data_IF_870306192639
#
_entry.id   IF_870306192639
#
_cell.length_a   1.000
_cell.length_b   1.000
_cell.length_c   1.000
_cell.angle_alpha   90.00
_cell.angle_beta   90.00
_cell.angle_gamma   90.00
#
_symmetry.space_group_name_H-M   'P 1'
#
loop_
_entity.id
_entity.type
_entity.pdbx_description
1 polymer ?
#
# COMPACT_ATOMS: atom_id res chain seq x y z
N UNK A 1 2.31 -13.30 -16.24
CA UNK A 1 1.65 -11.97 -15.68
C UNK A 1 1.64 -12.01 -14.39
N UNK A 2 2.05 -10.78 -13.41
CA UNK A 2 1.88 -10.68 -12.10
C UNK A 2 0.55 -10.12 -12.17
N UNK A 3 -0.31 -10.69 -11.58
CA UNK A 3 -1.69 -10.30 -11.28
C UNK A 3 -1.86 -9.74 -10.26
N UNK A 4 -2.48 -8.14 -10.16
CA UNK A 4 -2.62 -7.49 -8.89
C UNK A 4 -3.77 -8.45 -8.12
N UNK A 5 -4.04 -8.32 -6.70
CA UNK A 5 -5.53 -9.09 -6.31
C UNK A 5 -6.03 -7.10 -5.68
N UNK A 6 -7.18 -7.48 -6.19
CA UNK A 6 -8.07 -6.22 -5.90
C UNK A 6 -8.94 -6.24 -4.00
N UNK A 7 -8.90 -5.31 -3.97
CA UNK A 7 -9.37 -5.19 -2.24
C UNK A 7 -10.21 -3.56 -2.02
N UNK A 8 -11.29 -3.82 -2.19
CA UNK A 8 -12.62 -2.39 -1.81
C UNK A 8 -12.15 -2.25 -0.54
N UNK A 9 -11.58 -0.57 -0.54
CA UNK A 9 -11.94 0.01 0.74
C UNK A 9 -12.74 0.77 1.22
N UNK A 10 -13.35 0.35 2.12
CA UNK A 10 -14.37 1.22 2.86
C UNK A 10 -13.83 2.34 4.17
N UNK A 11 -14.51 3.03 3.71
CA UNK A 11 -13.92 4.79 3.69
C UNK A 11 -15.05 5.07 4.89
N UNK A 12 -14.54 5.80 5.78
CA UNK A 12 -14.80 6.31 6.95
C UNK A 12 -14.60 7.31 7.38
N UNK A 13 -15.25 8.59 7.11
CA UNK A 13 -14.73 9.91 6.70
C UNK A 13 -13.96 10.83 6.43
N UNK A 14 -14.10 9.79 4.90
CA UNK A 14 -12.62 10.33 3.63
C UNK A 14 -11.88 9.50 4.35
N UNK A 15 -11.63 8.47 5.15
CA UNK A 15 -10.26 7.80 5.48
C UNK A 15 -10.56 6.33 5.17
N UNK A 16 -9.92 6.03 3.83
CA UNK A 16 -9.68 4.57 3.51
C UNK A 16 -8.48 3.63 3.56
N UNK A 17 -9.08 2.79 4.02
CA UNK A 17 -7.95 1.85 4.77
C UNK A 17 -7.49 0.46 4.43
N UNK A 18 -6.64 0.36 4.34
CA UNK A 18 -6.21 -1.58 4.08
C UNK A 18 -5.29 -2.13 5.58
N UNK A 19 -5.45 -3.07 6.06
CA UNK A 19 -4.98 -3.91 7.32
C UNK A 19 -4.71 -5.02 6.95
N UNK A 20 -3.22 -4.82 6.53
CA UNK A 20 -2.18 -5.88 5.61
C UNK A 20 -2.58 -7.21 7.16
N UNK A 21 -2.96 -8.25 6.77
CA UNK A 21 -1.99 -9.72 7.44
C UNK A 21 -1.76 -10.68 7.06
N UNK A 22 0.27 -10.90 7.51
CA UNK A 22 0.88 -11.16 7.39
C UNK A 22 1.18 -13.11 7.60
N UNK A 23 -0.10 -13.63 8.35
CA UNK A 23 -0.40 -14.73 8.00
C UNK A 23 -1.28 -15.06 7.38
N UNK A 24 -2.16 -14.32 6.69
CA UNK A 24 -3.22 -14.49 5.41
C UNK A 24 -2.62 -14.46 4.12
N UNK A 25 -1.27 -13.21 4.31
CA UNK A 25 -0.51 -12.81 2.76
C UNK A 25 0.61 -13.05 3.34
N UNK A 26 1.80 -13.87 3.27
CA UNK A 26 2.86 -14.35 3.03
C UNK A 26 4.01 -13.64 2.65
N UNK A 27 4.85 -12.95 3.10
CA UNK A 27 5.72 -12.08 1.74
C UNK A 27 6.68 -10.94 2.53
N UNK A 28 7.45 -10.70 1.43
CA UNK A 28 8.92 -9.51 2.34
C UNK A 28 8.23 -8.23 2.05
N UNK A 29 7.11 -7.77 0.87
CA UNK A 29 6.58 -6.59 0.48
C UNK A 29 5.64 -7.22 0.19
N UNK A 30 4.97 -5.52 0.30
CA UNK A 30 3.90 -5.25 -0.22
C UNK A 30 4.32 -4.55 -1.35
N UNK A 31 3.15 -4.77 -2.93
CA UNK A 31 3.17 -4.08 -3.92
C UNK A 31 1.70 -3.21 -4.28
N UNK A 32 1.53 -2.32 -3.98
CA UNK A 32 0.24 -1.24 -4.22
C UNK A 32 0.22 -0.62 -5.05
N UNK A 33 -1.33 -0.17 -5.74
CA UNK A 33 -1.19 1.13 -5.99
C UNK A 33 -2.98 1.35 -6.16
N UNK A 34 -3.22 2.74 -5.62
CA UNK A 34 -4.73 2.63 -5.41
C UNK A 34 -5.30 3.00 -6.57
N UNK A 35 -6.92 2.73 -6.92
CA UNK A 35 -7.89 3.26 -7.99
C UNK A 35 -8.86 3.57 -7.50
N UNK A 36 -9.17 4.80 -7.63
CA UNK A 36 -10.70 5.45 -7.20
C UNK A 36 -11.48 5.25 -8.33
N UNK A 37 -12.76 4.38 -8.69
CA UNK A 37 -13.57 4.42 -9.85
C UNK A 37 -14.42 5.72 -8.93
N UNK A 38 -15.04 6.00 -10.41
CA UNK A 38 -16.85 7.18 -10.41
C UNK A 38 -17.38 6.67 -11.38
N UNK A 39 -18.67 7.27 -11.15
CA UNK A 39 -19.36 6.96 -12.42
C UNK A 39 -19.29 7.12 -14.35
N UNK A 40 -18.23 8.10 -14.14
CA UNK A 40 -17.36 8.28 -15.67
C UNK A 40 -16.22 8.12 -15.76
N UNK A 41 -15.09 7.77 -14.44
CA UNK A 41 -14.01 8.09 -15.01
C UNK A 41 -12.87 7.38 -13.85
N UNK A 42 -12.34 6.76 -14.29
CA UNK A 42 -11.29 6.02 -13.35
C UNK A 42 -10.06 6.30 -13.35
N UNK A 43 -9.36 6.63 -11.95
CA UNK A 43 -7.85 7.02 -11.58
C UNK A 43 -7.18 6.20 -10.55
N UNK A 44 -6.04 6.83 -10.93
CA UNK A 44 -4.86 5.77 -10.61
C UNK A 44 -4.41 6.59 -9.87
N UNK A 45 -3.54 6.23 -8.54
CA UNK A 45 -2.20 6.66 -7.49
C UNK A 45 -1.33 5.95 -7.29
N UNK A 46 -0.31 5.86 -7.12
CA UNK A 46 0.83 7.27 -7.66
C UNK A 46 1.03 6.86 -9.09
N UNK A 47 1.36 8.00 -9.54
CA UNK A 47 1.67 8.77 -11.13
C UNK A 47 3.01 9.01 -11.37
N UNK A 48 3.74 8.48 -12.06
CA UNK A 48 5.28 9.37 -12.74
C UNK A 48 4.67 10.57 -13.16
N UNK A 49 5.63 11.29 -13.41
CA UNK A 49 5.96 12.39 -14.39
C UNK A 49 5.45 12.27 -15.95
N UNK A 50 5.40 10.73 -16.70
CA UNK A 50 4.58 10.81 -17.52
C UNK A 50 3.40 10.08 -17.49
N UNK A 51 2.76 10.70 -16.20
CA UNK A 51 1.04 10.08 -15.92
C UNK A 51 1.56 8.69 -16.09
N UNK A 52 2.19 7.81 -16.05
CA UNK A 52 1.51 6.37 -15.95
C UNK A 52 1.83 5.98 -14.53
N UNK A 53 0.91 4.82 -14.15
CA UNK A 53 0.82 4.39 -12.96
C UNK A 53 2.15 3.56 -12.38
N UNK A 54 2.55 3.80 -11.33
CA UNK A 54 3.65 3.18 -10.45
C UNK A 54 3.17 2.15 -9.20
N UNK A 55 3.65 1.54 -8.73
CA UNK A 55 3.20 0.37 -7.86
C UNK A 55 3.83 1.19 -6.52
N UNK A 56 3.77 1.31 -5.68
CA UNK A 56 4.44 1.72 -4.28
C UNK A 56 4.93 0.09 -3.93
N UNK A 57 6.44 0.35 -3.56
CA UNK A 57 6.83 -1.36 -3.32
C UNK A 57 7.13 -0.83 -1.33
N UNK A 58 6.69 -1.46 -0.61
CA UNK A 58 7.21 -1.43 0.82
C UNK A 58 7.50 -2.38 1.50
N UNK A 59 8.69 -2.44 1.62
CA UNK A 59 9.47 -3.51 2.54
C UNK A 59 8.75 -3.82 3.85
N UNK A 60 8.33 -5.26 3.82
CA UNK A 60 7.90 -5.56 5.27
C UNK A 60 8.91 -6.02 6.19
N UNK A 61 8.94 -5.09 7.54
CA UNK A 61 9.90 -5.18 8.36
C UNK A 61 8.96 -5.96 9.60
N UNK A 62 10.03 -6.55 10.29
CA UNK A 62 9.63 -7.21 11.58
C UNK A 62 9.08 -5.93 12.89
N UNK A 63 8.05 -5.75 12.97
CA UNK A 63 7.77 -5.16 14.25
C UNK A 63 8.63 -4.57 15.20
N UNK A 64 9.65 -5.81 15.97
CA UNK A 64 10.32 -5.43 16.75
C UNK A 64 11.48 -4.89 16.59
N UNK A 65 12.12 -5.08 15.07
CA UNK A 65 13.09 -4.73 14.50
C UNK A 65 13.05 -3.37 13.97
N UNK A 66 11.72 -2.76 13.64
CA UNK A 66 11.31 -1.02 13.48
C UNK A 66 11.42 -0.13 14.75
N UNK A 67 11.02 -1.08 15.60
CA UNK A 67 10.92 -0.16 16.51
C UNK A 67 12.17 -0.10 17.16
N UNK A 68 13.11 -1.03 17.50
CA UNK A 68 14.18 -0.85 17.72
C UNK A 68 15.35 -0.44 17.00
N UNK A 69 15.26 0.07 15.71
CA UNK A 69 15.52 1.32 15.07
C UNK A 69 15.25 2.75 15.03
N UNK A 70 13.82 2.68 15.06
CA UNK A 70 13.54 3.78 15.89
C UNK A 70 14.11 4.78 16.81
N UNK A 71 14.31 3.79 17.89
CA UNK A 71 14.63 4.28 19.32
C UNK A 71 15.91 4.34 19.21
N UNK A 72 17.14 3.82 17.98
CA UNK A 72 18.20 4.51 17.98
C UNK A 72 18.72 5.77 17.00
N UNK A 73 17.42 6.04 16.45
CA UNK A 73 17.44 7.87 15.66
C UNK A 73 17.24 8.20 16.57
N UNK A 74 16.41 8.66 17.19
CA UNK A 74 15.76 9.28 18.00
C UNK A 74 16.74 9.74 19.66
N UNK A 75 18.01 8.81 19.51
CA UNK A 75 18.84 9.14 20.52
C UNK A 75 20.26 9.98 19.84
#
# INVERSE_FOLDING_TARGET
MAYYQEFVLNGVKGLYQFTYDPKTYPGTYLQYYFVIETEKKVYGSPLNDQGELIPVKKLLVDPVQYFKQQGRLNQ
#
